data_IF_600537689066
#
_entry.id   IF_600537689066
#
_cell.length_a   1.000
_cell.length_b   1.000
_cell.length_c   1.000
_cell.angle_alpha   90.00
_cell.angle_beta   90.00
_cell.angle_gamma   90.00
#
_symmetry.space_group_name_H-M   'P 1'
#
loop_
_entity.id
_entity.type
_entity.pdbx_description
1 polymer ?
#
# COMPACT_ATOMS: atom_id res chain seq x y z
N UNK A 1 -12.58 2.14 -5.61
CA UNK A 1 -11.67 2.38 -6.17
C UNK A 1 -10.99 2.42 -7.15
N UNK A 2 -9.91 3.10 -7.73
CA UNK A 2 -9.07 3.41 -9.19
C UNK A 2 -8.12 3.58 -8.68
N UNK A 3 -7.05 2.20 -9.18
CA UNK A 3 -5.69 2.30 -8.57
C UNK A 3 -4.57 2.16 -10.35
N UNK A 4 -4.41 3.37 -10.57
CA UNK A 4 -3.27 3.05 -11.47
C UNK A 4 -2.83 1.88 -12.14
N UNK A 5 -2.79 1.52 -13.09
CA UNK A 5 -1.77 0.47 -13.61
C UNK A 5 -0.49 -0.12 -12.77
N UNK A 6 -0.52 -1.36 -12.15
CA UNK A 6 0.30 -2.08 -11.58
C UNK A 6 1.64 -2.41 -12.62
N UNK A 7 2.82 -1.43 -12.46
CA UNK A 7 3.95 -1.67 -13.10
C UNK A 7 4.99 -3.19 -12.51
N UNK A 8 4.80 -4.41 -12.56
CA UNK A 8 4.97 -5.75 -12.33
C UNK A 8 6.47 -5.50 -12.37
N UNK A 9 7.05 -4.40 -13.32
CA UNK A 9 8.76 -4.65 -13.59
C UNK A 9 9.49 -3.94 -12.28
N UNK A 10 8.65 -3.34 -11.49
CA UNK A 10 9.15 -2.19 -10.55
C UNK A 10 9.20 -2.84 -9.58
N UNK A 11 9.59 -3.14 -8.19
CA UNK A 11 9.61 -3.81 -6.84
C UNK A 11 10.22 -3.27 -5.90
N UNK A 12 9.41 -3.17 -4.94
CA UNK A 12 10.60 -2.12 -3.85
C UNK A 12 10.06 -3.02 -2.44
N UNK A 13 11.63 -2.88 -1.69
CA UNK A 13 11.37 -3.43 -0.44
C UNK A 13 10.19 -2.76 0.70
N UNK A 14 9.50 -2.79 1.64
CA UNK A 14 8.56 -2.64 2.18
C UNK A 14 9.13 -1.26 2.73
N UNK A 15 10.17 -0.93 3.02
CA UNK A 15 10.81 0.85 3.69
C UNK A 15 10.82 1.78 3.02
N UNK A 16 10.98 0.94 1.62
CA UNK A 16 11.36 2.37 0.39
C UNK A 16 9.61 2.83 0.19
N UNK A 17 8.65 1.57 -0.34
CA UNK A 17 7.23 1.39 -0.28
C UNK A 17 6.69 2.68 0.72
N UNK A 18 7.30 2.11 1.80
CA UNK A 18 6.68 3.16 2.93
C UNK A 18 6.84 4.75 3.13
N UNK A 19 8.54 4.75 2.82
CA UNK A 19 8.74 5.57 3.02
C UNK A 19 8.51 7.21 1.50
N UNK A 20 7.88 5.99 0.26
CA UNK A 20 7.32 6.72 -1.03
C UNK A 20 5.70 7.18 -0.28
N UNK A 21 4.90 6.01 0.17
CA UNK A 21 3.96 6.41 0.77
C UNK A 21 3.60 7.53 1.85
N UNK A 22 4.28 7.81 2.43
CA UNK A 22 4.75 8.77 3.42
C UNK A 22 5.02 10.22 2.92
N UNK A 23 5.84 10.36 1.78
CA UNK A 23 6.32 11.32 1.31
C UNK A 23 5.14 11.86 0.34
N UNK A 24 4.59 10.92 -0.81
CA UNK A 24 3.29 11.33 -1.51
C UNK A 24 1.63 10.54 -1.07
N UNK A 25 0.61 11.79 -0.79
CA UNK A 25 -0.19 11.05 -0.30
C UNK A 25 -1.15 10.82 -1.30
N UNK A 26 -1.01 10.53 -2.72
CA UNK A 26 -1.36 9.85 -3.85
C UNK A 26 -0.84 8.69 -4.45
N UNK A 27 0.00 7.69 -3.44
CA UNK A 27 0.28 6.39 -3.53
C UNK A 27 -0.47 5.43 -3.12
N UNK A 28 -0.32 4.22 -3.70
CA UNK A 28 -0.70 2.88 -2.94
C UNK A 28 0.16 2.27 -3.16
N UNK A 29 0.48 1.42 -1.85
CA UNK A 29 1.61 0.61 -1.79
C UNK A 29 1.01 -1.01 -1.87
N UNK A 30 1.35 -1.79 -3.03
CA UNK A 30 0.42 -3.36 -2.63
C UNK A 30 1.65 -4.31 -2.22
N UNK A 31 1.08 -5.38 -1.52
CA UNK A 31 2.02 -6.37 -1.42
C UNK A 31 1.83 -7.11 -2.33
N UNK A 32 3.17 -7.89 -2.98
CA UNK A 32 3.20 -8.71 -3.77
C UNK A 32 2.83 -9.83 -3.74
N UNK A 33 2.76 -10.44 -1.97
CA UNK A 33 2.79 -11.87 -1.95
C UNK A 33 1.18 -11.78 -1.38
N UNK A 34 0.15 -10.47 -1.05
CA UNK A 34 -0.75 -11.08 -0.30
C UNK A 34 -2.06 -10.16 -1.43
N UNK A 35 -1.76 -9.34 -2.53
CA UNK A 35 -2.27 -8.70 -3.55
C UNK A 35 -2.89 -7.15 -2.32
N UNK A 36 -2.44 -7.24 -1.21
CA UNK A 36 -3.68 -6.31 -0.37
C UNK A 36 -3.44 -4.68 -0.85
N UNK A 37 -3.60 -3.99 -0.87
CA UNK A 37 -3.61 -2.67 -1.07
C UNK A 37 -3.81 -1.62 0.31
N UNK A 38 -2.53 -0.95 0.19
CA UNK A 38 -2.32 0.10 1.57
C UNK A 38 -1.90 1.23 1.16
N UNK A 39 -2.42 2.87 1.89
CA UNK A 39 -1.91 3.49 1.88
C UNK A 39 -1.85 4.29 3.72
N UNK A 40 -0.69 5.42 3.28
CA UNK A 40 -0.07 5.81 4.25
C UNK A 40 -0.86 7.14 4.66
N UNK A 41 -1.66 6.84 5.67
CA UNK A 41 -2.46 8.15 6.75
C UNK A 41 -1.11 9.16 7.28
N UNK A 42 -0.60 10.12 6.12
CA UNK A 42 0.21 11.07 6.51
C UNK A 42 -0.14 11.71 8.13
N UNK A 43 -1.23 11.85 8.20
CA UNK A 43 -1.97 12.94 9.34
C UNK A 43 -1.12 12.10 10.94
N UNK A 44 -1.74 10.71 10.56
CA UNK A 44 -1.86 9.93 11.62
C UNK A 44 -0.02 8.94 11.56
N UNK A 45 0.63 8.89 10.59
CA UNK A 45 1.84 8.32 10.65
C UNK A 45 1.17 6.49 10.44
N UNK A 46 -0.36 6.14 10.39
CA UNK A 46 -0.91 4.76 9.85
C UNK A 46 -0.65 4.41 8.58
N UNK A 47 -0.76 2.55 8.92
CA UNK A 47 -1.43 2.40 7.58
C UNK A 47 -2.62 1.97 7.42
N UNK A 48 -3.35 2.02 6.38
CA UNK A 48 -4.53 1.73 6.46
C UNK A 48 -4.69 0.53 4.76
N UNK A 49 -5.35 -0.61 5.39
CA UNK A 49 -5.17 -1.31 4.35
C UNK A 49 -6.97 -1.21 3.18
N UNK A 50 -6.87 -1.76 2.43
CA UNK A 50 -8.57 -1.54 1.87
C UNK A 50 -9.09 -2.64 1.69
N UNK A 51 -10.14 -2.93 2.12
CA UNK A 51 -11.25 -3.89 2.12
C UNK A 51 -12.40 -3.84 1.37
N UNK A 52 -12.19 -4.77 0.52
CA UNK A 52 -12.71 -4.74 -1.10
C UNK A 52 -14.45 -5.10 -0.40
N UNK A 53 -14.41 -5.67 0.88
CA UNK A 53 -15.78 -6.12 0.93
C UNK A 53 -17.01 -4.96 1.19
N UNK A 54 -16.41 -3.85 2.16
CA UNK A 54 -16.69 -2.46 2.51
C UNK A 54 -16.57 -1.60 1.72
N UNK A 55 -15.61 -1.69 0.55
CA UNK A 55 -15.21 -1.13 -0.23
C UNK A 55 -14.63 0.49 0.60
N UNK A 56 -13.96 0.39 1.46
CA UNK A 56 -13.35 1.40 2.55
C UNK A 56 -11.58 0.99 2.98
N UNK A 57 -11.09 2.17 3.33
CA UNK A 57 -9.91 1.80 3.72
C UNK A 57 -10.08 2.06 5.60
N UNK A 58 -9.45 0.67 6.30
CA UNK A 58 -9.30 0.72 7.35
C UNK A 58 -7.91 0.64 7.96
N UNK A 59 -7.92 0.51 9.47
CA UNK A 59 -6.74 1.12 9.77
C UNK A 59 -5.92 -0.26 10.35
N UNK A 60 -4.94 -0.78 9.38
CA UNK A 60 -4.11 -1.95 9.15
C UNK A 60 -3.21 -1.64 11.08
N UNK A 61 -3.82 -2.83 11.58
CA UNK A 61 -3.79 -3.32 13.21
C UNK A 61 -2.36 -3.93 12.83
N UNK A 62 -1.93 -4.91 11.79
CA UNK A 62 -0.39 -5.44 11.64
C UNK A 62 -0.44 -5.92 10.31
N UNK A 63 0.80 -6.17 9.46
CA UNK A 63 1.22 -6.49 8.63
C UNK A 63 1.63 -8.09 9.25
N UNK A 64 1.80 -8.88 8.41
CA UNK A 64 2.08 -10.13 8.61
C UNK A 64 3.64 -10.01 7.86
N UNK A 65 4.74 -10.73 9.02
CA UNK A 65 6.24 -10.62 8.72
C UNK A 65 6.28 -11.17 7.19
N UNK A 66 6.13 -11.46 7.00
CA UNK A 66 6.32 -12.58 5.59
C UNK A 66 5.68 -11.70 4.55
N UNK A 67 4.30 -10.63 4.88
CA UNK A 67 4.42 -9.85 4.19
C UNK A 67 5.44 -8.68 3.59
N UNK A 68 5.63 -8.04 5.33
CA UNK A 68 6.80 -7.05 5.19
C UNK A 68 8.18 -7.61 4.57
N UNK A 69 8.82 -8.73 4.36
CA UNK A 69 9.99 -9.43 3.70
C UNK A 69 9.91 -9.45 2.51
N UNK A 70 8.44 -9.50 1.61
CA UNK A 70 8.33 -9.79 0.50
C UNK A 70 8.46 -7.85 -0.06
N UNK A 71 8.24 -8.25 -1.61
CA UNK A 71 8.45 -6.76 -2.11
C UNK A 71 6.81 -6.47 -2.87
N UNK A 72 6.86 -5.16 -2.92
CA UNK A 72 5.99 -4.16 -2.88
C UNK A 72 6.05 -3.62 -4.18
N UNK A 73 4.57 -3.12 -4.59
CA UNK A 73 4.29 -2.20 -5.81
C UNK A 73 4.12 -1.19 -5.17
N UNK A 74 4.30 0.02 -6.15
CA UNK A 74 3.85 1.46 -5.94
C UNK A 74 2.92 1.83 -7.17
N UNK A 75 1.90 2.13 -6.62
CA UNK A 75 0.60 3.07 -8.07
C UNK A 75 0.16 4.46 -7.65
N UNK A 76 -0.11 5.22 -8.56
CA UNK A 76 -0.67 6.48 -8.36
C UNK A 76 -2.04 6.20 -7.88
N UNK A 77 -2.70 6.27 -7.01
CA UNK A 77 -4.21 6.18 -6.71
C UNK A 77 -4.79 7.63 -7.85
N UNK A 78 -6.14 7.51 -8.43
CA UNK A 78 -6.30 7.79 -9.01
C UNK A 78 -8.27 8.12 -8.77
N UNK A 79 -8.33 8.37 -7.32
CA UNK A 79 -9.99 8.34 -6.45
C UNK A 79 -9.89 9.59 -6.14
#
# INVERSE_FOLDING_TARGET
MDIGKIDVTKKYTFIEAWRKGTNDRNVIITSDSSGNNYKIDSSSKKLKFYNPVITAWQVCTYILPEEIFNMWYITVDLS
#
